data_IF_794685640150
#
_entry.id   IF_794685640150
#
_cell.length_a   1.000
_cell.length_b   1.000
_cell.length_c   1.000
_cell.angle_alpha   90.00
_cell.angle_beta   90.00
_cell.angle_gamma   90.00
#
_symmetry.space_group_name_H-M   'P 1'
#
loop_
_entity.id
_entity.type
_entity.pdbx_description
1 polymer ?
#
# COMPACT_ATOMS: atom_id res chain seq x y z
N UNK A 1 -15.25 -4.13 -9.46
CA UNK A 1 -16.02 -3.73 -8.24
C UNK A 1 -15.57 -4.31 -7.06
N UNK A 2 -14.88 -3.44 -6.19
CA UNK A 2 -14.16 -4.04 -4.99
C UNK A 2 -15.08 -5.22 -3.96
N UNK A 3 -14.42 -6.24 -3.90
CA UNK A 3 -15.17 -7.02 -3.03
C UNK A 3 -14.69 -6.69 -1.31
N UNK A 4 -15.53 -7.00 -0.19
CA UNK A 4 -14.87 -6.93 1.12
C UNK A 4 -13.60 -7.39 1.50
N UNK A 5 -13.36 -8.26 0.98
CA UNK A 5 -12.10 -9.08 0.85
C UNK A 5 -10.85 -8.11 0.10
N UNK A 6 -11.05 -7.66 -0.80
CA UNK A 6 -10.34 -7.09 -1.71
C UNK A 6 -10.16 -5.78 -0.81
N UNK A 7 -11.09 -4.88 -0.45
CA UNK A 7 -10.97 -4.20 0.26
C UNK A 7 -10.14 -4.00 2.08
N UNK A 8 -10.35 -5.05 2.57
CA UNK A 8 -9.76 -5.55 3.61
C UNK A 8 -8.07 -5.71 3.49
N UNK A 9 -7.68 -6.46 2.25
CA UNK A 9 -6.56 -6.57 1.75
C UNK A 9 -5.91 -5.11 1.73
N UNK A 10 -6.37 -4.24 0.85
CA UNK A 10 -6.09 -3.07 0.46
C UNK A 10 -5.62 -2.28 1.45
N UNK A 11 -6.49 -2.19 3.13
CA UNK A 11 -6.70 -1.30 4.47
C UNK A 11 -5.36 -1.78 4.43
N UNK A 12 -4.73 -3.21 4.57
CA UNK A 12 -3.98 -3.80 5.33
C UNK A 12 -2.37 -3.43 4.97
N UNK A 13 -2.59 -3.08 3.52
CA UNK A 13 -1.48 -2.79 2.65
C UNK A 13 -1.62 -1.24 2.85
N UNK A 14 -2.52 -0.60 3.22
CA UNK A 14 -1.89 0.60 3.26
C UNK A 14 -1.08 0.71 5.01
N UNK A 15 -1.98 0.23 5.59
CA UNK A 15 -1.78 0.57 7.05
C UNK A 15 0.14 -0.01 7.28
N UNK A 16 0.75 -1.14 6.41
CA UNK A 16 1.79 -1.23 6.03
C UNK A 16 2.76 -0.46 5.90
N UNK A 17 1.98 0.02 4.87
CA UNK A 17 2.95 1.17 3.70
C UNK A 17 3.54 2.32 4.51
N UNK A 18 1.81 2.98 5.32
CA UNK A 18 2.13 3.88 6.54
C UNK A 18 3.20 3.72 7.74
N UNK A 19 3.30 2.55 8.28
CA UNK A 19 4.53 2.34 9.09
C UNK A 19 5.92 2.04 8.38
N UNK A 20 5.57 1.68 7.25
CA UNK A 20 7.14 1.40 6.73
C UNK A 20 7.99 3.31 6.26
N UNK A 21 6.97 4.10 6.50
CA UNK A 21 6.90 5.98 6.14
C UNK A 21 7.96 5.87 7.68
N UNK A 22 8.84 7.03 7.61
CA UNK A 22 8.96 7.73 8.95
C UNK A 22 8.64 8.53 8.98
N UNK A 23 8.40 8.72 10.68
CA UNK A 23 7.69 9.30 11.34
C UNK A 23 7.00 10.82 10.53
N UNK A 24 7.94 11.34 10.49
CA UNK A 24 8.15 13.28 9.51
C UNK A 24 7.09 12.90 8.55
N UNK A 25 7.13 11.71 7.71
CA UNK A 25 6.58 11.84 6.63
C UNK A 25 5.55 10.81 6.79
N UNK A 26 4.58 10.35 7.67
CA UNK A 26 3.33 9.91 8.30
C UNK A 26 2.23 10.82 8.27
N UNK A 27 2.10 11.85 7.37
CA UNK A 27 1.14 12.80 7.52
C UNK A 27 0.12 12.17 6.77
N UNK A 28 -1.01 12.71 6.92
CA UNK A 28 -2.31 12.69 6.30
C UNK A 28 -2.57 12.57 4.54
N UNK A 29 -1.35 13.89 4.39
CA UNK A 29 -1.61 14.14 3.00
C UNK A 29 -0.54 12.97 2.36
N UNK A 30 0.55 12.42 2.67
CA UNK A 30 1.43 11.41 2.29
C UNK A 30 0.41 10.30 2.15
N UNK A 31 -0.81 9.80 3.67
CA UNK A 31 -1.48 8.54 3.36
C UNK A 31 -2.28 8.65 2.53
N UNK A 32 -2.89 9.63 2.25
CA UNK A 32 -3.84 9.62 0.70
C UNK A 32 -3.13 9.34 -0.83
N UNK A 33 -2.20 10.12 -0.35
CA UNK A 33 -0.88 10.12 -1.78
C UNK A 33 -0.81 8.70 -1.53
N UNK A 34 -0.51 7.51 -0.33
CA UNK A 34 -0.30 6.46 -1.24
C UNK A 34 -1.35 5.25 -1.42
N UNK A 35 -3.00 5.67 -0.84
CA UNK A 35 -4.11 5.01 -0.63
C UNK A 35 -4.03 5.26 -2.52
N UNK A 36 -4.14 6.25 -3.20
CA UNK A 36 -4.29 6.87 -4.02
C UNK A 36 -3.31 5.78 -5.29
N UNK A 37 -1.95 5.62 -5.20
CA UNK A 37 -1.04 5.12 -5.78
C UNK A 37 -1.18 3.65 -5.48
N UNK A 38 -1.61 2.90 -4.27
CA UNK A 38 -2.08 1.58 -4.10
C UNK A 38 -3.30 1.13 -4.65
N UNK A 39 -4.36 1.65 -4.83
CA UNK A 39 -5.76 2.06 -5.47
C UNK A 39 -5.70 1.68 -6.88
N UNK A 40 -4.61 2.66 -7.62
CA UNK A 40 -3.89 2.92 -9.29
C UNK A 40 -3.18 1.91 -9.95
N UNK A 41 -2.87 1.20 -8.80
CA UNK A 41 -1.86 -0.06 -9.07
C UNK A 41 -2.76 -1.28 -8.83
N UNK A 42 -3.34 -1.16 -8.60
CA UNK A 42 -4.55 -2.54 -7.77
C UNK A 42 -5.61 -2.41 -9.34
N UNK A 43 -5.91 -1.31 -9.83
CA UNK A 43 -6.81 -1.44 -11.18
C UNK A 43 -6.26 -1.67 -12.16
N UNK A 44 -4.89 -1.91 -12.12
CA UNK A 44 -4.06 -2.13 -13.46
C UNK A 44 -3.87 -3.56 -13.24
N UNK A 45 -4.61 -4.57 -13.41
CA UNK A 45 -4.92 -6.29 -12.78
C UNK A 45 -4.35 -7.00 -12.71
N UNK A 46 -2.55 -6.93 -12.48
CA UNK A 46 -1.72 -7.93 -13.18
C UNK A 46 -0.71 -7.70 -11.79
N UNK A 47 -0.52 -6.27 -11.23
CA UNK A 47 1.13 -5.87 -10.59
C UNK A 47 0.81 -6.12 -9.21
N UNK A 48 -0.44 -6.30 -8.39
CA UNK A 48 -0.87 -6.22 -7.00
C UNK A 48 0.17 -6.68 -6.30
N UNK A 49 0.82 -8.24 -6.59
CA UNK A 49 2.00 -9.16 -6.19
C UNK A 49 3.26 -7.97 -6.60
N UNK A 50 3.80 -7.87 -7.70
CA UNK A 50 4.83 -6.66 -7.74
C UNK A 50 4.77 -5.69 -7.04
N UNK A 51 3.88 -5.39 -6.70
CA UNK A 51 3.72 -3.99 -5.53
C UNK A 51 4.22 -4.20 -4.09
N UNK A 52 3.20 -5.37 -3.63
CA UNK A 52 3.55 -6.11 -2.36
C UNK A 52 5.03 -6.55 -2.59
N UNK A 53 5.69 -7.29 -3.73
CA UNK A 53 6.90 -7.85 -3.94
C UNK A 53 8.02 -6.58 -3.54
N UNK A 54 8.27 -5.09 -4.35
CA UNK A 54 8.71 -4.11 -4.04
C UNK A 54 8.59 -3.58 -2.55
N UNK A 55 7.51 -3.45 -1.85
CA UNK A 55 7.66 -3.07 -0.50
C UNK A 55 8.45 -4.21 0.30
N UNK A 56 8.03 -5.40 0.00
CA UNK A 56 8.70 -6.43 0.80
C UNK A 56 10.60 -6.19 0.35
N UNK A 57 10.89 -5.94 -0.57
CA UNK A 57 12.34 -5.51 -1.16
C UNK A 57 12.91 -4.45 -0.13
N UNK A 58 12.29 -3.15 -0.18
CA UNK A 58 12.26 -1.95 0.33
C UNK A 58 12.17 -1.82 1.79
N UNK A 59 11.51 -2.76 2.86
CA UNK A 59 11.04 -2.99 4.00
C UNK A 59 12.03 -3.79 4.73
N UNK A 60 13.44 -3.65 4.61
CA UNK A 60 14.11 -4.75 5.46
C UNK A 60 13.47 -5.58 6.34
N UNK A 61 13.56 -6.76 6.90
CA UNK A 61 12.83 -7.64 7.80
C UNK A 61 13.51 -7.24 8.91
N UNK A 62 13.35 -6.75 9.82
CA UNK A 62 13.37 -6.67 10.84
C UNK A 62 13.29 -7.55 12.21
#
# INVERSE_FOLDING_TARGET
MYTPEDLLMLGRLLDEAVVALPDCMRTPANRTALATLILERTSAADDLRSFVRLMQLVAPST
#
